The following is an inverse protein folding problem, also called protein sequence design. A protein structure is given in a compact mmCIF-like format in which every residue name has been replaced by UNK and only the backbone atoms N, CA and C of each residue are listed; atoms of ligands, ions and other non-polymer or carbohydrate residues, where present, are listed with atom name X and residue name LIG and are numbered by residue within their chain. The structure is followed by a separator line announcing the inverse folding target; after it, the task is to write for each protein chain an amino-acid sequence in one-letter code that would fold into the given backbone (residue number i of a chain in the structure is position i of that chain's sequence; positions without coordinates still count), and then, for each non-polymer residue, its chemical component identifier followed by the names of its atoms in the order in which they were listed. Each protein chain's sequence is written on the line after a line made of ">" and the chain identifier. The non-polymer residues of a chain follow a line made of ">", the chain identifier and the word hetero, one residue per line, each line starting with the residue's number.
data_IF_576524122256
#
_entry.id   IF_576524122256
#
_cell.length_a   1.000
_cell.length_b   1.000
_cell.length_c   1.000
_cell.angle_alpha   90.00
_cell.angle_beta   90.00
_cell.angle_gamma   90.00
#
_symmetry.space_group_name_H-M   'P 1'
#
loop_
_entity.id
_entity.type
_entity.pdbx_description
1 polymer ?
#
# COMPACT_ATOMS: atom_id res chain seq x y z
N UNK A 1 52.75 35.93 -9.46
CA UNK A 1 52.57 35.09 -8.51
C UNK A 1 51.12 35.12 -8.37
N UNK A 2 50.08 36.05 -8.40
CA UNK A 2 49.14 35.78 -8.14
C UNK A 2 48.01 35.01 -9.15
N UNK A 3 48.09 35.13 -10.70
CA UNK A 3 47.38 34.06 -11.52
C UNK A 3 47.70 32.39 -11.02
N UNK A 4 48.72 32.38 -10.40
CA UNK A 4 48.95 30.33 -10.31
C UNK A 4 47.91 30.40 -8.92
N UNK A 5 47.67 31.22 -8.06
CA UNK A 5 46.97 30.90 -6.97
C UNK A 5 45.46 30.83 -7.56
N UNK A 6 45.04 31.68 -7.99
CA UNK A 6 43.34 32.11 -8.39
C UNK A 6 43.47 30.47 -8.88
N UNK A 7 44.10 29.60 -10.16
CA UNK A 7 43.03 28.96 -10.64
C UNK A 7 43.70 27.97 -9.94
N UNK A 8 44.53 27.56 -9.12
CA UNK A 8 44.59 26.66 -7.72
C UNK A 8 43.36 26.75 -7.06
N UNK A 9 43.01 27.69 -6.47
CA UNK A 9 42.00 27.67 -5.86
C UNK A 9 40.43 27.37 -6.29
N UNK A 10 40.25 27.54 -7.67
CA UNK A 10 38.99 27.29 -8.48
C UNK A 10 39.35 26.19 -8.84
N UNK A 11 39.94 25.29 -9.11
CA UNK A 11 40.39 23.54 -8.92
C UNK A 11 39.72 23.43 -8.03
N UNK A 12 40.24 24.04 -6.82
CA UNK A 12 39.60 23.18 -5.54
C UNK A 12 37.87 23.08 -4.96
N UNK A 13 37.83 24.31 -5.48
CA UNK A 13 36.17 24.71 -5.34
C UNK A 13 35.63 23.70 -6.58
N UNK A 14 36.22 23.41 -7.71
CA UNK A 14 35.48 22.49 -8.60
C UNK A 14 35.15 21.35 -7.97
N UNK A 15 36.65 20.73 -7.45
CA UNK A 15 36.43 18.96 -7.11
C UNK A 15 35.49 19.33 -5.82
N UNK A 16 35.30 20.39 -4.51
CA UNK A 16 34.48 19.93 -3.81
C UNK A 16 32.83 19.92 -4.47
N UNK A 17 32.54 20.70 -5.32
CA UNK A 17 31.36 20.50 -5.94
C UNK A 17 30.79 19.59 -6.66
N UNK A 18 31.66 18.77 -7.11
CA UNK A 18 32.17 17.21 -7.75
C UNK A 18 31.75 16.49 -6.79
N UNK A 19 32.26 16.41 -5.78
CA UNK A 19 31.84 15.51 -4.61
C UNK A 19 30.83 16.29 -3.97
N UNK A 20 30.21 17.24 -3.89
CA UNK A 20 28.63 17.45 -3.37
C UNK A 20 27.53 16.83 -4.32
N UNK A 21 27.56 17.54 -5.54
CA UNK A 21 26.88 16.88 -6.69
C UNK A 21 27.12 15.01 -6.46
N UNK A 22 28.14 14.43 -6.48
CA UNK A 22 27.51 13.03 -6.08
C UNK A 22 26.96 12.67 -4.92
N UNK A 23 27.36 13.19 -3.73
CA UNK A 23 26.54 13.07 -2.37
C UNK A 23 25.40 13.25 -3.16
N UNK A 24 24.70 14.48 -3.77
CA UNK A 24 23.12 14.73 -4.18
C UNK A 24 22.68 13.30 -4.70
N UNK A 25 23.40 13.03 -5.65
CA UNK A 25 22.73 11.89 -6.75
C UNK A 25 22.85 10.71 -5.95
N UNK A 26 23.41 10.15 -4.61
CA UNK A 26 23.50 9.36 -4.05
C UNK A 26 22.68 8.95 -2.81
N UNK A 27 22.14 10.22 -2.23
CA UNK A 27 21.33 10.70 -1.07
C UNK A 27 19.56 10.66 -2.63
N UNK A 28 19.74 10.80 -3.41
CA UNK A 28 18.34 11.17 -4.36
C UNK A 28 18.44 9.15 -4.47
N UNK A 29 19.70 8.40 -5.17
CA UNK A 29 19.01 7.22 -5.31
C UNK A 29 18.83 6.63 -3.63
N UNK A 30 18.76 7.10 -2.88
CA UNK A 30 18.35 6.00 -1.49
C UNK A 30 16.93 6.26 -1.11
N UNK A 31 16.62 7.88 -1.46
CA UNK A 31 15.11 8.28 -1.35
C UNK A 31 14.78 7.60 -2.68
N UNK A 32 15.29 7.19 -3.82
CA UNK A 32 14.18 5.82 -4.64
C UNK A 32 13.79 4.98 -4.40
N UNK A 33 15.07 3.96 -3.31
CA UNK A 33 15.27 3.05 -3.24
C UNK A 33 14.31 2.70 -1.84
N UNK A 34 14.06 3.85 -1.17
CA UNK A 34 13.22 3.40 -0.37
C UNK A 34 11.89 3.89 -0.58
N UNK A 35 11.62 5.01 -1.42
CA UNK A 35 9.95 4.70 -2.18
C UNK A 35 9.30 3.48 -3.13
N UNK A 36 10.70 2.85 -3.18
CA UNK A 36 10.16 1.47 -4.61
C UNK A 36 9.54 0.40 -3.23
N UNK A 37 11.09 0.03 -1.65
CA UNK A 37 10.21 -0.76 -1.02
C UNK A 37 8.77 -0.40 0.01
N UNK A 38 8.69 0.96 0.16
CA UNK A 38 7.15 1.28 0.41
C UNK A 38 6.08 0.96 -0.44
N UNK A 39 6.35 1.49 -2.06
CA UNK A 39 5.89 0.73 -2.75
C UNK A 39 5.01 -0.74 -2.81
N UNK A 40 6.51 -1.30 -2.67
CA UNK A 40 5.78 -2.94 -2.71
C UNK A 40 5.17 -2.97 -1.75
N UNK A 41 5.66 -2.75 -0.35
CA UNK A 41 4.51 -2.86 0.90
C UNK A 41 3.34 -2.28 1.03
N UNK A 42 3.38 -1.57 0.50
CA UNK A 42 1.62 -0.56 0.26
C UNK A 42 1.07 -1.61 -1.13
N UNK A 43 1.64 -2.70 -2.08
CA UNK A 43 1.08 -2.77 -3.34
C UNK A 43 1.09 -4.00 -2.58
N UNK A 44 1.57 -4.92 -1.39
CA UNK A 44 1.27 -6.38 -0.88
C UNK A 44 0.00 -6.20 0.29
N UNK A 45 -0.15 -4.55 0.93
CA UNK A 45 -0.95 -4.76 1.78
C UNK A 45 -2.93 -3.76 1.44
N UNK A 46 -2.45 -3.99 -0.12
CA UNK A 46 -3.66 -3.75 -0.66
C UNK A 46 -4.13 -5.44 -0.95
N UNK A 47 -3.07 -6.08 -1.48
CA UNK A 47 -3.41 -7.27 -1.46
C UNK A 47 -4.19 -8.04 -0.88
N UNK A 48 -3.46 -7.96 0.24
CA UNK A 48 -4.47 -8.54 1.58
C UNK A 48 -5.37 -8.03 1.83
N UNK A 49 -6.01 -6.41 1.64
CA UNK A 49 -7.22 -6.26 2.12
C UNK A 49 -7.85 -6.75 0.56
N UNK A 50 -7.61 -6.77 -0.44
CA UNK A 50 -8.25 -7.75 -1.97
C UNK A 50 -8.57 -9.20 -0.92
N UNK A 51 -7.69 -9.68 -0.81
CA UNK A 51 -7.57 -11.23 -0.25
C UNK A 51 -8.58 -11.19 1.01
N UNK A 52 -8.94 -10.28 1.55
CA UNK A 52 -9.33 -10.55 2.98
C UNK A 52 -10.71 -10.52 2.63
N UNK A 53 -11.36 -8.91 2.05
CA UNK A 53 -12.25 -9.11 1.24
C UNK A 53 -13.27 -10.30 0.47
N UNK A 54 -11.83 -10.85 -0.35
CA UNK A 54 -13.02 -11.60 -1.09
C UNK A 54 -13.10 -12.96 -0.52
N UNK A 55 -12.26 -13.38 0.55
CA UNK A 55 -12.40 -14.64 1.52
C UNK A 55 -13.50 -14.47 2.10
N UNK A 56 -14.12 -13.00 3.04
CA UNK A 56 -14.95 -12.73 3.89
C UNK A 56 -16.28 -13.13 2.98
N UNK A 57 -16.53 -12.10 1.79
CA UNK A 57 -17.71 -12.38 0.67
C UNK A 57 -17.66 -13.78 0.80
N UNK A 58 -16.77 -14.57 0.34
CA UNK A 58 -17.02 -15.50 -0.34
C UNK A 58 -17.44 -17.01 0.98
N UNK A 59 -17.17 -16.87 2.07
CA UNK A 59 -17.47 -17.54 2.91
C UNK A 59 -18.57 -17.20 3.39
N UNK A 60 -19.28 -15.86 3.53
CA UNK A 60 -20.48 -15.22 4.26
C UNK A 60 -21.81 -15.88 3.43
N UNK A 61 -21.24 -15.50 2.18
CA UNK A 61 -22.16 -16.18 1.06
C UNK A 61 -22.41 -17.75 0.70
N UNK A 62 -21.27 -18.20 0.99
CA UNK A 62 -21.49 -19.49 1.61
C UNK A 62 -22.52 -20.33 3.13
N UNK A 63 -21.75 -19.79 4.18
CA UNK A 63 -23.03 -20.20 5.04
C UNK A 63 -24.49 -19.50 4.54
N UNK A 64 -24.58 -17.97 4.63
CA UNK A 64 -26.16 -17.62 3.44
C UNK A 64 -26.31 -18.44 2.77
N UNK A 65 -25.65 -19.12 1.49
CA UNK A 65 -26.35 -20.06 1.17
C UNK A 65 -26.77 -21.58 1.50
N UNK A 66 -26.06 -22.26 2.66
CA UNK A 66 -26.04 -23.24 3.71
C UNK A 66 -27.63 -22.95 4.37
N UNK A 67 -27.40 -21.68 4.80
CA UNK A 67 -29.02 -21.19 5.76
C UNK A 67 -30.06 -21.07 4.93
N UNK A 68 -30.13 -20.60 3.48
CA UNK A 68 -31.42 -20.93 2.80
C UNK A 68 -31.39 -22.28 2.24
N UNK A 69 -30.58 -23.52 2.46
CA UNK A 69 -30.40 -24.50 1.56
C UNK A 69 -30.92 -25.06 2.88
N UNK A 70 -30.62 -25.26 4.48
CA UNK A 70 -31.34 -25.64 5.79
C UNK A 70 -33.08 -25.12 5.77
N UNK A 71 -33.46 -23.84 5.54
CA UNK A 71 -34.87 -23.66 5.65
C UNK A 71 -35.69 -24.05 4.76
N UNK A 72 -35.23 -24.40 3.46
CA UNK A 72 -35.70 -25.15 2.37
C UNK A 72 -36.02 -26.42 2.34
N UNK A 73 -34.44 -27.17 3.11
CA UNK A 73 -34.97 -28.82 3.35
C UNK A 73 -35.57 -29.11 4.92
N UNK A 74 -35.63 -27.82 5.76
CA UNK A 74 -36.73 -27.82 6.94
C UNK A 74 -38.23 -28.20 6.41
N UNK A 75 -38.42 -26.78 5.75
CA UNK A 75 -40.04 -26.57 5.22
C UNK A 75 -40.40 -27.94 4.46
N UNK A 76 -39.24 -28.65 3.48
CA UNK A 76 -39.65 -29.78 3.17
C UNK A 76 -40.08 -30.51 3.78
N UNK A 77 -39.60 -30.77 4.81
CA UNK A 77 -40.00 -32.18 6.10
C UNK A 77 -40.67 -32.02 6.61
N UNK A 78 -41.25 -30.48 6.76
CA UNK A 78 -42.71 -30.08 7.47
C UNK A 78 -43.89 -30.42 6.36
N UNK A 79 -43.63 -30.28 4.50
CA UNK A 79 -44.60 -30.47 3.67
C UNK A 79 -44.76 -32.17 3.81
N UNK A 80 -43.91 -32.84 3.94
CA UNK A 80 -43.91 -34.23 3.84
C UNK A 80 -45.10 -34.96 4.69
N UNK A 81 -45.05 -34.25 5.75
CA UNK A 81 -46.16 -34.86 6.99
C UNK A 81 -47.37 -34.84 6.06
N UNK A 82 -48.23 -35.43 5.74
CA UNK A 82 -50.28 -35.28 5.55
C UNK A 82 -50.16 -36.34 6.60
N UNK A 83 -51.73 -35.79 7.71
CA UNK A 83 -52.71 -36.71 8.51
C UNK A 83 -53.27 -37.48 7.75
N UNK A 84 -53.59 -37.15 6.63
CA UNK A 84 -54.98 -38.29 5.54
C UNK A 84 -54.31 -39.14 5.06
N UNK A 85 -52.72 -39.34 4.88
CA UNK A 85 -52.43 -40.46 3.94
C UNK A 85 -52.57 -41.96 4.46
N UNK A 86 -52.22 -42.80 3.56
CA UNK A 86 -52.11 -44.22 3.82
C UNK A 86 -51.52 -44.47 4.59
N UNK A 87 -51.13 -45.79 5.28
CA UNK A 87 -49.97 -46.52 6.24
C UNK A 87 -49.07 -46.85 5.23
N UNK A 88 -49.01 -46.67 3.77
CA UNK A 88 -47.59 -47.13 2.64
C UNK A 88 -47.35 -45.97 2.58
N UNK A 89 -48.15 -45.11 2.27
CA UNK A 89 -47.59 -43.64 1.61
C UNK A 89 -47.15 -43.04 2.84
N UNK A 90 -47.86 -42.79 4.19
CA UNK A 90 -47.00 -42.52 5.32
C UNK A 90 -45.99 -42.91 5.64
N UNK A 91 -45.57 -44.55 5.76
CA UNK A 91 -44.30 -44.77 6.02
C UNK A 91 -43.13 -44.59 4.72
N UNK A 92 -43.83 -44.29 3.40
CA UNK A 92 -42.36 -43.26 2.50
C UNK A 92 -42.05 -42.12 2.78
N UNK A 93 -43.58 -41.37 2.83
CA UNK A 93 -43.14 -39.99 3.14
C UNK A 93 -41.98 -39.56 4.85
N UNK A 94 -42.14 -40.63 5.64
CA UNK A 94 -41.15 -40.79 6.95
C UNK A 94 -39.85 -41.26 6.63
N UNK A 95 -40.30 -41.88 5.73
CA UNK A 95 -38.50 -41.73 5.54
C UNK A 95 -37.66 -40.51 4.99
N UNK A 96 -38.49 -39.93 3.57
CA UNK A 96 -37.92 -39.19 3.03
C UNK A 96 -38.13 -37.99 4.24
N UNK A 97 -39.29 -37.49 5.37
CA UNK A 97 -38.82 -36.75 6.19
C UNK A 97 -37.53 -36.66 6.59
N UNK A 98 -37.46 -37.81 7.03
CA UNK A 98 -36.23 -37.99 8.42
C UNK A 98 -34.50 -37.75 7.61
N UNK A 99 -35.12 -38.15 5.60
CA UNK A 99 -33.57 -37.84 5.58
C UNK A 99 -33.27 -36.14 5.28
N UNK A 100 -34.58 -35.12 4.98
CA UNK A 100 -34.76 -33.72 4.89
C UNK A 100 -33.80 -33.60 5.96
N UNK A 101 -34.88 -33.70 6.67
CA UNK A 101 -34.59 -33.26 8.26
C UNK A 101 -32.87 -33.57 8.64
N UNK A 102 -32.50 -34.81 7.99
CA UNK A 102 -31.15 -34.91 8.35
C UNK A 102 -29.93 -34.36 7.67
N UNK A 103 -30.42 -33.30 6.47
CA UNK A 103 -29.81 -32.75 5.80
C UNK A 103 -29.26 -31.21 6.50
N UNK A 104 -30.65 -31.07 6.93
CA UNK A 104 -31.23 -29.62 7.36
C UNK A 104 -30.06 -29.64 8.67
N UNK A 105 -30.43 -30.48 9.50
CA UNK A 105 -29.71 -30.70 10.74
C UNK A 105 -27.94 -30.36 10.43
N UNK A 106 -27.77 -31.08 9.43
CA UNK A 106 -25.94 -31.61 8.96
C UNK A 106 -25.75 -29.93 8.48
N UNK A 107 -26.50 -29.33 8.03
CA UNK A 107 -26.31 -27.66 7.01
C UNK A 107 -26.21 -26.51 8.16
N UNK A 108 -26.61 -27.12 9.15
CA UNK A 108 -26.97 -25.95 10.18
C UNK A 108 -25.89 -26.28 11.33
N UNK A 109 -25.61 -27.41 11.27
CA UNK A 109 -24.26 -27.70 12.30
C UNK A 109 -22.87 -27.79 11.80
N UNK A 110 -22.84 -27.67 10.43
CA UNK A 110 -21.44 -27.58 9.84
C UNK A 110 -21.09 -26.34 9.46
N UNK A 111 -22.29 -25.29 8.81
CA UNK A 111 -21.81 -24.30 8.43
C UNK A 111 -22.41 -22.60 8.89
N UNK A 112 -23.67 -23.05 9.34
CA UNK A 112 -24.21 -21.77 10.28
C UNK A 112 -24.27 -22.15 11.38
N UNK A 113 -23.74 -20.30 11.57
CA UNK A 113 -23.38 -20.43 13.24
C UNK A 113 -24.63 -19.22 13.78
N UNK A 114 -25.03 -19.38 14.88
CA UNK A 114 -26.01 -19.63 15.65
C UNK A 114 -26.15 -18.08 15.65
N UNK A 115 -25.55 -17.44 16.08
CA UNK A 115 -24.72 -16.01 16.67
C UNK A 115 -25.16 -15.21 15.32
N UNK A 116 -25.37 -15.72 14.08
CA UNK A 116 -25.91 -14.56 12.75
C UNK A 116 -26.97 -14.96 12.45
N UNK A 117 -27.66 -15.78 13.51
CA UNK A 117 -29.60 -15.72 12.90
C UNK A 117 -29.96 -14.99 14.09
N UNK A 118 -30.76 -13.99 13.66
CA UNK A 118 -32.04 -13.42 14.23
C UNK A 118 -33.32 -13.24 15.04
N UNK A 119 -33.57 -12.92 16.12
CA UNK A 119 -34.38 -13.43 16.65
C UNK A 119 -35.83 -13.05 15.74
N UNK A 120 -36.18 -13.04 14.76
CA UNK A 120 -36.53 -13.59 13.55
C UNK A 120 -36.69 -14.71 12.57
N UNK A 121 -35.48 -15.23 12.95
CA UNK A 121 -35.05 -16.60 12.33
C UNK A 121 -34.26 -16.43 11.17
N UNK A 122 -34.15 -14.71 10.96
CA UNK A 122 -33.72 -14.47 9.28
C UNK A 122 -32.11 -14.55 9.50
N UNK A 123 -30.88 -14.24 8.60
CA UNK A 123 -29.49 -14.71 8.33
C UNK A 123 -29.05 -13.30 8.61
N UNK A 124 -28.20 -12.76 9.33
CA UNK A 124 -27.60 -11.19 9.10
C UNK A 124 -26.07 -11.60 8.79
N UNK A 125 -25.94 -11.73 7.14
CA UNK A 125 -24.53 -11.09 6.38
C UNK A 125 -24.01 -10.16 6.67
N UNK A 126 -24.51 -9.06 6.94
CA UNK A 126 -23.84 -7.79 7.54
C UNK A 126 -22.84 -8.04 9.01
N UNK A 127 -23.70 -8.29 9.46
CA UNK A 127 -23.08 -8.84 10.88
C UNK A 127 -21.96 -10.06 10.72
N UNK A 128 -22.17 -10.30 9.72
CA UNK A 128 -20.58 -11.84 9.20
C UNK A 128 -19.80 -11.35 9.35
N UNK A 129 -20.00 -10.58 7.79
CA UNK A 129 -19.50 -9.64 7.31
C UNK A 129 -18.39 -8.56 8.18
N UNK A 130 -19.05 -7.55 8.66
CA UNK A 130 -18.45 -6.94 9.75
C UNK A 130 -17.21 -7.11 10.83
N UNK A 131 -17.82 -8.66 11.44
CA UNK A 131 -17.29 -9.43 12.24
C UNK A 131 -15.82 -10.21 11.93
N UNK A 132 -16.15 -10.69 10.82
CA UNK A 132 -14.69 -11.04 9.58
C UNK A 132 -13.78 -9.85 9.07
N UNK A 133 -14.30 -8.82 9.15
CA UNK A 133 -13.37 -7.85 8.42
C UNK A 133 -12.88 -7.25 9.64
N UNK A 134 -13.62 -6.91 10.94
CA UNK A 134 -12.54 -6.84 11.79
C UNK A 134 -11.72 -7.69 12.80
N UNK A 135 -11.92 -8.76 12.29
CA UNK A 135 -10.86 -9.83 12.78
C UNK A 135 -9.77 -10.03 11.74
N UNK A 136 -9.65 -9.43 10.33
CA UNK A 136 -8.61 -9.38 9.62
C UNK A 136 -7.87 -8.18 10.09
N UNK A 137 -9.12 -7.48 9.81
CA UNK A 137 -8.07 -5.20 10.39
C UNK A 137 -7.33 -5.63 11.77
N UNK A 138 -7.07 -7.03 12.84
CA UNK A 138 -6.68 -7.14 13.78
C UNK A 138 -5.38 -7.86 13.59
N UNK A 139 -5.35 -8.72 12.37
CA UNK A 139 -4.12 -10.00 12.37
C UNK A 139 -3.58 -9.21 11.41
N UNK A 140 -4.12 -8.49 10.59
CA UNK A 140 -3.31 -8.30 9.04
C UNK A 140 -2.89 -6.62 8.87
N UNK A 141 -2.21 -6.28 8.36
CA UNK A 141 -2.74 -4.48 7.78
C UNK A 141 -2.73 -5.00 6.52
N UNK A 142 -4.05 -4.63 6.66
CA UNK A 142 -4.79 -3.86 5.32
C UNK A 142 -5.08 -2.67 4.89
N UNK A 143 -4.23 -1.93 5.59
CA UNK A 143 -4.31 -0.30 5.32
C UNK A 143 -3.11 0.05 4.27
N UNK A 144 -3.39 -0.18 2.71
CA UNK A 144 -2.23 0.40 2.16
C UNK A 144 -1.51 2.04 1.76
N UNK A 145 -2.65 2.77 2.22
CA UNK A 145 -2.27 4.31 2.02
C UNK A 145 -1.52 4.99 3.25
N UNK A 146 -0.73 4.47 4.41
CA UNK A 146 -0.27 4.97 4.72
C UNK A 146 1.18 4.46 3.94
N UNK A 147 1.59 3.65 2.94
CA UNK A 147 2.63 2.90 2.35
C UNK A 147 2.90 3.96 1.49
N UNK A 148 1.94 4.59 0.51
CA UNK A 148 2.19 5.16 -0.34
C UNK A 148 2.67 6.70 -0.26
N UNK A 149 1.83 7.05 0.72
CA UNK A 149 2.05 8.69 1.48
C UNK A 149 3.58 8.86 1.50
N UNK A 150 4.01 7.74 2.19
CA UNK A 150 5.47 8.08 2.59
C UNK A 150 6.49 7.44 1.22
N UNK A 151 5.73 6.77 0.21
CA UNK A 151 6.97 6.40 -1.19
C UNK A 151 6.40 7.51 -1.81
N UNK A 152 5.49 8.36 -1.81
CA UNK A 152 5.72 9.87 -2.59
C UNK A 152 6.26 11.13 -1.86
N UNK A 153 6.24 11.40 -0.43
CA UNK A 153 7.22 11.93 0.41
C UNK A 153 8.45 11.52 -0.21
N UNK A 154 8.91 10.24 -0.23
CA UNK A 154 10.61 9.64 -0.80
C UNK A 154 10.58 10.47 -1.89
N UNK A 155 9.50 9.73 -2.98
CA UNK A 155 10.26 10.41 -4.19
C UNK A 155 10.04 11.95 -4.40
N UNK A 156 9.10 12.48 -3.85
CA UNK A 156 9.51 14.12 -3.68
C UNK A 156 10.64 14.79 -3.35
N UNK A 157 11.31 14.00 -2.27
CA UNK A 157 13.00 14.41 -1.89
C UNK A 157 13.48 13.81 -2.93
N UNK A 158 13.27 12.68 -3.26
CA UNK A 158 14.18 11.99 -4.81
C UNK A 158 14.61 13.57 -5.79
N UNK A 159 12.89 14.05 -6.05
CA UNK A 159 13.40 14.65 -7.36
C UNK A 159 13.90 16.03 -6.86
N UNK A 160 13.67 16.54 -6.10
CA UNK A 160 14.16 17.32 -4.97
C UNK A 160 15.54 17.29 -4.88
N UNK A 161 16.21 16.60 -4.75
CA UNK A 161 17.87 16.17 -4.69
C UNK A 161 18.10 15.82 -6.07
N UNK A 162 17.42 15.39 -7.48
CA UNK A 162 17.78 15.44 -8.36
C UNK A 162 17.85 16.52 -9.18
N UNK A 163 17.07 17.64 -9.27
CA UNK A 163 17.00 19.21 -9.29
C UNK A 163 18.22 19.80 -8.62
N UNK A 164 18.41 19.56 -7.22
CA UNK A 164 20.13 20.28 -6.73
C UNK A 164 21.35 19.91 -7.15
N UNK A 165 21.38 18.13 -7.81
CA UNK A 165 22.10 18.27 -9.32
C UNK A 165 22.37 19.12 -9.97
N UNK A 166 21.25 19.96 -10.81
CA UNK A 166 21.21 20.65 -11.68
C UNK A 166 21.78 22.07 -11.54
N UNK A 167 21.73 22.64 -10.46
CA UNK A 167 22.12 23.62 -9.48
C UNK A 167 23.77 23.19 -9.14
N UNK A 168 24.52 22.42 -8.65
CA UNK A 168 26.24 22.07 -8.56
C UNK A 168 26.41 21.86 -10.58
N UNK A 169 25.87 21.57 -11.38
CA UNK A 169 25.97 21.80 -12.67
C UNK A 169 26.67 23.02 -13.05
N UNK A 170 25.38 23.88 -12.17
CA UNK A 170 25.39 25.12 -13.60
C UNK A 170 26.60 26.04 -12.32
N UNK A 171 26.91 25.84 -11.37
CA UNK A 171 28.33 26.28 -10.89
C UNK A 171 29.18 25.62 -11.33
N UNK A 172 29.02 24.25 -11.39
CA UNK A 172 30.82 23.95 -11.94
C UNK A 172 30.79 24.20 -13.49
N UNK A 173 29.88 24.99 -13.97
CA UNK A 173 30.00 25.68 -15.81
C UNK A 173 30.52 26.69 -15.25
N UNK A 174 30.12 27.64 -14.37
CA UNK A 174 30.69 29.04 -13.61
C UNK A 174 31.83 28.48 -13.30
N UNK A 175 32.48 27.61 -12.63
CA UNK A 175 33.89 27.21 -12.56
C UNK A 175 34.83 27.35 -13.75
N UNK A 176 34.11 26.41 -14.43
CA UNK A 176 35.07 26.33 -15.49
C UNK A 176 35.36 27.33 -16.44
N UNK A 177 34.49 28.43 -16.63
CA UNK A 177 34.76 29.68 -17.09
C UNK A 177 35.28 30.61 -16.47
N UNK A 178 34.85 30.95 -15.30
CA UNK A 178 35.86 31.45 -14.06
C UNK A 178 37.64 31.21 -14.33
N UNK A 179 38.09 29.96 -14.87
CA UNK A 179 39.52 29.46 -14.77
C UNK A 179 39.72 29.60 -16.41
N UNK A 180 39.21 29.70 -17.55
CA UNK A 180 39.01 29.54 -18.85
C UNK A 180 39.11 31.39 -19.26
N UNK A 181 38.70 32.43 -18.38
CA UNK A 181 38.78 33.79 -18.35
C UNK A 181 39.94 34.30 -17.61
N UNK A 182 40.78 35.34 -18.66
CA UNK A 182 42.22 36.15 -18.36
C UNK A 182 41.74 36.86 -17.27
N UNK A 183 40.77 38.09 -18.08
CA UNK A 183 40.09 39.35 -17.70
C UNK A 183 39.46 39.42 -16.44
N UNK A 184 39.41 40.86 -15.59
CA UNK A 184 38.83 40.73 -14.70
C UNK A 184 37.46 40.22 -14.04
N UNK A 185 37.07 39.94 -15.12
CA UNK A 185 35.67 39.43 -15.32
C UNK A 185 35.03 37.68 -15.02
N UNK A 186 36.71 37.33 -14.35
CA UNK A 186 36.80 35.99 -14.21
C UNK A 186 36.27 36.01 -12.47
N UNK A 187 36.36 37.22 -11.81
CA UNK A 187 35.81 36.95 -10.16
C UNK A 187 34.43 37.09 -10.50
N UNK A 188 33.81 37.73 -11.44
CA UNK A 188 31.98 37.64 -11.55
C UNK A 188 32.12 36.04 -11.93
N UNK A 189 32.25 35.22 -12.82
CA UNK A 189 32.05 33.81 -12.81
C UNK A 189 32.45 33.51 -11.65
N UNK A 190 33.50 33.17 -11.08
CA UNK A 190 33.68 32.75 -9.68
C UNK A 190 32.71 33.18 -8.41
N UNK A 191 32.69 34.05 -8.65
CA UNK A 191 31.21 34.65 -7.48
C UNK A 191 29.87 34.33 -7.75
N UNK A 192 29.63 34.06 -9.07
CA UNK A 192 28.18 33.29 -9.23
C UNK A 192 28.57 31.83 -8.98
N UNK A 193 29.71 31.06 -9.53
CA UNK A 193 29.69 30.05 -9.37
C UNK A 193 29.79 29.75 -7.73
N UNK A 194 30.09 30.58 -6.64
CA UNK A 194 29.92 30.29 -5.04
C UNK A 194 28.99 30.35 -4.93
N UNK A 195 27.93 31.23 -5.59
CA UNK A 195 26.53 31.76 -5.15
C UNK A 195 25.79 30.52 -5.54
N UNK A 196 26.10 30.04 -6.74
CA UNK A 196 25.34 28.57 -7.14
C UNK A 196 25.53 27.34 -5.92
N UNK A 197 27.05 27.05 -5.86
CA UNK A 197 27.26 26.00 -4.90
C UNK A 197 27.09 25.90 -3.70
N UNK A 198 26.49 27.84 -3.03
CA UNK A 198 26.01 27.96 -1.49
C UNK A 198 24.83 27.34 -1.97
N UNK A 199 23.80 27.59 -2.72
CA UNK A 199 22.86 27.44 -3.01
C UNK A 199 22.50 25.81 -3.43
N UNK A 200 22.86 24.95 -3.68
CA UNK A 200 23.09 23.94 -3.71
C UNK A 200 23.30 23.12 -2.07
N UNK A 201 24.89 24.06 -1.62
CA UNK A 201 24.45 22.92 -0.34
C UNK A 201 23.72 23.08 0.57
N UNK A 202 22.68 24.55 0.21
CA UNK A 202 21.17 24.30 1.16
C UNK A 202 20.05 23.27 0.84
N UNK A 203 20.08 22.97 -0.37
CA UNK A 203 19.53 22.14 -1.46
C UNK A 203 19.78 20.98 -1.20
N UNK A 204 20.64 20.25 -0.34
CA UNK A 204 21.16 19.20 0.16
C UNK A 204 20.78 19.19 1.78
N UNK A 205 20.84 20.37 2.49
CA UNK A 205 20.25 20.40 3.53
C UNK A 205 18.74 20.52 3.90
N UNK A 206 17.89 20.91 2.56
CA UNK A 206 16.85 20.94 2.54
C UNK A 206 15.86 19.50 2.69
N UNK A 207 16.80 19.10 1.15
CA UNK A 207 16.14 17.85 0.97
C UNK A 207 16.36 16.48 1.96
N UNK A 208 17.45 17.30 2.82
CA UNK A 208 18.15 16.07 3.80
C UNK A 208 17.18 15.99 5.10
N UNK A 209 16.63 17.15 5.83
CA UNK A 209 16.00 17.51 6.68
C UNK A 209 14.78 18.33 6.65
N UNK A 210 14.40 18.36 5.68
CA UNK A 210 12.78 18.88 6.12
C UNK A 210 12.55 18.80 5.04
N UNK A 211 12.45 17.89 3.85
CA UNK A 211 11.92 16.99 3.03
C UNK A 211 11.76 15.28 3.60
#
# INVERSE_FOLDING_TARGET
>A
MKQNNFKSWIAVLTAIVTVLGATAACLASVAVSTAGDQDFAGLDASIRAQKAEIINYVTAYQNYRAYTDYVRYEKMGYLMYDPQADAATDAQNYATQQEMWGVSSGLLASFVKARYIDPDGSYDIERELQEAFAEDAQTSDLNAQPYFEKSDAERSRSAFLTADMIVFAVSFWFFTLAQATEKNIKYAWAALGVLFAIGGIFGIIIGRFIL
#
